data_IF_881004917426
#
_entry.id   IF_881004917426
#
_cell.length_a   1.000
_cell.length_b   1.000
_cell.length_c   1.000
_cell.angle_alpha   90.00
_cell.angle_beta   90.00
_cell.angle_gamma   90.00
#
_symmetry.space_group_name_H-M   'P 1'
#
loop_
_entity.id
_entity.type
_entity.pdbx_description
1 polymer ?
#
# COMPACT_ATOMS: atom_id res chain seq x y z
N UNK A 1 -37.06 7.39 1.31
CA UNK A 1 -36.59 8.71 1.90
C UNK A 1 -35.05 8.72 2.63
N UNK A 2 -34.41 7.57 3.31
CA UNK A 2 -33.27 7.08 3.93
C UNK A 2 -32.60 7.93 2.46
N UNK A 3 -32.51 6.80 1.11
CA UNK A 3 -31.50 6.67 0.46
C UNK A 3 -31.11 8.33 -0.13
N UNK A 4 -32.31 9.01 -0.61
CA UNK A 4 -32.15 10.12 -0.58
C UNK A 4 -31.68 11.10 0.33
N UNK A 5 -32.08 11.10 1.38
CA UNK A 5 -31.14 11.91 2.44
C UNK A 5 -29.63 11.43 2.42
N UNK A 6 -29.09 9.94 2.51
CA UNK A 6 -27.83 9.49 2.32
C UNK A 6 -27.13 10.48 0.85
N UNK A 7 -27.95 10.59 0.08
CA UNK A 7 -27.42 11.01 -1.24
C UNK A 7 -26.87 12.79 -1.01
N UNK A 8 -27.97 13.31 -0.38
CA UNK A 8 -27.93 14.95 -0.15
C UNK A 8 -27.01 14.97 1.14
N UNK A 9 -26.92 13.96 1.83
CA UNK A 9 -25.82 14.70 3.15
C UNK A 9 -23.99 13.59 2.73
N UNK A 10 -24.30 13.30 2.00
CA UNK A 10 -22.82 12.30 1.81
C UNK A 10 -22.36 12.60 0.03
N UNK A 11 -23.32 13.00 -0.92
CA UNK A 11 -23.23 13.31 -2.26
C UNK A 11 -22.73 15.02 -2.71
N UNK A 12 -23.31 15.59 -1.86
CA UNK A 12 -22.71 17.33 -1.95
C UNK A 12 -20.88 17.17 -1.96
N UNK A 13 -20.80 18.11 -2.63
CA UNK A 13 -19.41 18.33 -3.13
C UNK A 13 -18.95 19.62 -1.73
N UNK A 14 -18.08 19.11 -1.18
CA UNK A 14 -17.25 20.27 -0.06
C UNK A 14 -16.85 21.46 -0.76
N UNK A 15 -17.11 22.49 -0.39
CA UNK A 15 -17.00 23.98 -1.14
C UNK A 15 -15.35 24.01 -0.39
N UNK A 16 -14.81 23.56 -0.03
CA UNK A 16 -13.12 23.27 0.23
C UNK A 16 -12.53 22.34 -0.52
N UNK A 17 -13.21 21.27 -0.75
CA UNK A 17 -12.39 20.57 -1.82
C UNK A 17 -12.77 19.69 -3.12
N UNK A 18 -14.14 20.27 -3.79
CA UNK A 18 -14.24 19.17 -5.24
C UNK A 18 -14.63 18.23 -4.93
N UNK A 19 -14.75 17.47 -3.59
CA UNK A 19 -14.39 15.49 -3.34
C UNK A 19 -15.99 16.24 -2.41
N UNK A 20 -16.24 14.44 -3.08
CA UNK A 20 -17.25 14.17 -2.13
C UNK A 20 -16.99 14.00 -0.45
N UNK A 21 -17.69 14.32 0.40
CA UNK A 21 -17.51 14.13 1.89
C UNK A 21 -16.79 12.84 2.52
N UNK A 22 -17.91 11.78 2.16
CA UNK A 22 -16.90 10.14 2.29
C UNK A 22 -15.90 10.13 1.46
N UNK A 23 -15.40 10.63 -0.14
CA UNK A 23 -14.09 10.70 0.03
C UNK A 23 -12.82 11.51 0.69
N UNK A 24 -13.32 13.12 0.96
CA UNK A 24 -12.71 14.00 1.63
C UNK A 24 -12.59 13.23 3.28
N UNK A 25 -13.06 12.35 4.15
CA UNK A 25 -13.21 11.59 5.39
C UNK A 25 -12.01 10.38 4.72
N UNK A 26 -11.93 9.63 4.01
CA UNK A 26 -11.53 8.58 3.86
C UNK A 26 -9.79 9.67 3.62
N UNK A 27 -9.53 10.42 3.28
CA UNK A 27 -8.25 11.06 2.38
C UNK A 27 -8.21 11.83 3.99
N UNK A 28 -8.88 12.07 4.44
CA UNK A 28 -8.58 12.86 6.05
C UNK A 28 -8.36 12.15 7.00
N UNK A 29 -8.28 10.97 6.94
CA UNK A 29 -7.67 9.67 7.75
C UNK A 29 -6.46 9.34 7.33
N UNK A 30 -5.89 9.08 5.85
CA UNK A 30 -4.32 9.30 5.69
C UNK A 30 -3.45 10.09 6.39
N UNK A 31 -3.76 11.28 6.44
CA UNK A 31 -3.20 12.64 7.25
C UNK A 31 -3.29 12.35 8.85
N UNK A 32 -3.93 11.42 9.71
CA UNK A 32 -3.95 11.29 11.14
C UNK A 32 -2.98 10.55 11.23
N UNK A 33 -1.68 10.64 12.13
CA UNK A 33 -0.89 9.94 12.37
C UNK A 33 -1.32 8.98 13.19
N UNK A 34 -2.24 8.67 13.83
CA UNK A 34 -2.89 8.48 14.96
C UNK A 34 -4.20 6.93 14.08
N UNK A 35 -4.46 7.63 13.03
CA UNK A 35 -5.44 6.96 11.94
C UNK A 35 -4.26 5.90 11.03
N UNK A 36 -3.31 6.52 10.68
CA UNK A 36 -2.50 6.08 9.78
C UNK A 36 -1.79 4.57 10.56
N UNK A 37 -1.12 4.80 11.78
CA UNK A 37 -0.64 3.66 12.36
C UNK A 37 -2.42 2.61 12.94
N UNK A 38 -3.26 3.01 12.94
CA UNK A 38 -4.63 2.05 12.82
C UNK A 38 -4.38 1.19 11.61
N UNK A 39 -4.94 1.96 10.71
CA UNK A 39 -4.80 1.06 9.41
C UNK A 39 -3.36 0.06 8.77
N UNK A 40 -2.41 0.59 9.63
CA UNK A 40 -1.46 -0.29 9.23
C UNK A 40 -1.49 -1.60 9.98
N UNK A 41 -1.94 -1.61 11.36
CA UNK A 41 -2.15 -2.67 12.18
C UNK A 41 -3.81 -3.59 11.50
N UNK A 42 -4.29 -3.12 11.12
CA UNK A 42 -5.88 -3.26 10.72
C UNK A 42 -5.56 -4.16 9.44
N UNK A 43 -4.37 -3.40 8.36
CA UNK A 43 -3.87 -4.36 7.24
C UNK A 43 -3.09 -5.60 7.89
N UNK A 44 -1.98 -5.16 8.51
CA UNK A 44 -1.31 -6.37 8.76
C UNK A 44 -2.46 -7.64 9.35
N UNK A 45 -3.22 -7.69 10.68
CA UNK A 45 -4.23 -8.11 10.55
C UNK A 45 -5.43 -8.89 9.47
N UNK A 46 -5.35 -7.79 8.51
CA UNK A 46 -6.33 -8.96 7.45
C UNK A 46 -5.25 -9.54 6.86
N UNK A 47 -4.03 -9.52 6.18
CA UNK A 47 -3.47 -10.18 5.49
C UNK A 47 -3.51 -11.34 6.49
N UNK A 48 -2.67 -11.60 7.69
CA UNK A 48 -2.74 -12.31 8.37
C UNK A 48 -4.21 -13.10 8.66
N UNK A 49 -5.43 -13.13 8.12
CA UNK A 49 -6.28 -14.24 8.52
C UNK A 49 -6.52 -14.40 7.05
N UNK A 50 -5.84 -13.85 6.00
CA UNK A 50 -5.86 -14.27 4.56
C UNK A 50 -5.33 -15.24 4.19
N UNK A 51 -3.50 -15.04 5.02
CA UNK A 51 -3.02 -16.37 4.58
C UNK A 51 -3.72 -17.68 5.71
N UNK A 52 -4.02 -17.43 6.82
CA UNK A 52 -4.41 -18.44 7.33
C UNK A 52 -5.41 -19.32 7.06
N UNK A 53 -6.42 -18.04 6.16
CA UNK A 53 -7.80 -18.88 5.13
C UNK A 53 -7.30 -19.57 3.90
N UNK A 54 -6.10 -18.79 3.07
CA UNK A 54 -5.33 -20.08 2.49
C UNK A 54 -4.90 -21.25 2.82
N UNK A 55 -4.26 -21.35 3.94
CA UNK A 55 -3.57 -22.77 4.50
C UNK A 55 -4.84 -23.33 4.88
N UNK A 56 -5.74 -23.33 5.55
CA UNK A 56 -6.81 -24.19 5.83
C UNK A 56 -7.98 -24.46 4.90
N UNK A 57 -8.02 -23.30 3.61
CA UNK A 57 -9.25 -23.85 2.73
C UNK A 57 -8.36 -25.32 1.73
N UNK A 58 -9.49 -26.07 1.50
CA UNK A 58 -8.96 -27.19 0.93
C UNK A 58 -9.34 -26.32 -0.96
N UNK A 59 -8.45 -25.47 -1.34
CA UNK A 59 -8.51 -24.77 -2.72
C UNK A 59 -8.02 -25.90 -3.39
N UNK A 60 -8.83 -26.23 -4.69
CA UNK A 60 -8.73 -26.77 -5.87
C UNK A 60 -6.99 -26.17 -6.73
N UNK A 61 -6.49 -27.14 -7.18
CA UNK A 61 -5.15 -26.89 -8.08
C UNK A 61 -5.09 -25.65 -9.11
N UNK A 62 -6.29 -25.82 -9.82
CA UNK A 62 -6.07 -24.68 -11.05
C UNK A 62 -6.43 -23.72 -10.30
N UNK A 63 -7.28 -23.00 -8.89
CA UNK A 63 -7.49 -21.66 -8.60
C UNK A 63 -6.11 -21.60 -7.39
N UNK A 64 -5.15 -22.05 -7.07
CA UNK A 64 -4.21 -22.30 -6.61
C UNK A 64 -3.31 -21.59 -7.37
N UNK A 65 -2.88 -21.93 -8.72
CA UNK A 65 -2.15 -21.48 -9.83
C UNK A 65 -2.68 -20.04 -10.20
N UNK A 66 -3.64 -19.91 -10.00
CA UNK A 66 -4.22 -18.35 -10.65
C UNK A 66 -4.06 -17.42 -9.45
N UNK A 67 -4.05 -18.11 -8.18
CA UNK A 67 -3.95 -17.04 -7.00
C UNK A 67 -2.34 -16.88 -6.80
N UNK A 68 -1.57 -17.52 -7.34
CA UNK A 68 -0.08 -17.93 -7.13
C UNK A 68 0.45 -16.49 -8.43
N UNK A 69 -0.40 -16.72 -9.64
CA UNK A 69 0.04 -15.80 -10.40
C UNK A 69 -0.25 -14.12 -10.04
N UNK A 70 -1.70 -14.19 -9.57
CA UNK A 70 -2.12 -12.87 -9.25
C UNK A 70 -1.51 -11.76 -8.19
N UNK A 71 -1.11 -12.92 -6.67
CA UNK A 71 0.35 -13.14 -5.61
C UNK A 71 1.82 -11.93 -6.47
N UNK A 72 1.75 -12.94 -7.42
CA UNK A 72 2.94 -12.72 -8.19
C UNK A 72 3.07 -11.32 -8.60
N UNK A 73 1.76 -10.95 -9.45
CA UNK A 73 1.78 -9.85 -9.77
C UNK A 73 1.73 -8.78 -9.10
N UNK A 74 0.82 -8.53 -7.91
CA UNK A 74 0.90 -7.81 -6.77
C UNK A 74 2.55 -7.65 -6.46
N UNK A 75 2.56 -8.75 -5.50
CA UNK A 75 4.34 -8.78 -5.31
C UNK A 75 5.54 -7.98 -6.28
N UNK A 76 5.60 -8.06 -7.99
CA UNK A 76 5.93 -7.64 -8.38
C UNK A 76 5.94 -6.12 -8.65
N UNK A 77 4.61 -5.53 -8.27
CA UNK A 77 4.16 -4.05 -8.36
C UNK A 77 4.80 -3.57 -7.66
N UNK A 78 4.36 -4.13 -6.43
CA UNK A 78 4.62 -3.43 -4.91
C UNK A 78 6.29 -3.10 -4.78
N UNK A 79 7.30 -4.70 -5.08
CA UNK A 79 8.43 -4.29 -5.39
C UNK A 79 9.00 -3.48 -5.93
N UNK A 80 8.40 -3.03 -7.11
CA UNK A 80 8.41 -1.26 -8.33
C UNK A 80 8.29 -0.60 -7.70
N UNK A 81 7.43 -0.73 -6.77
CA UNK A 81 6.80 0.91 -6.86
C UNK A 81 7.64 1.41 -4.95
N UNK A 82 8.45 0.49 -4.62
CA UNK A 82 8.76 0.55 -2.98
C UNK A 82 10.45 1.00 -3.75
N UNK A 83 10.94 0.22 -5.06
CA UNK A 83 12.21 0.94 -5.58
C UNK A 83 11.93 2.51 -6.09
N UNK A 84 10.62 2.04 -6.83
CA UNK A 84 10.65 3.59 -7.36
C UNK A 84 10.26 4.85 -5.78
N UNK A 85 10.27 4.63 -5.47
CA UNK A 85 9.70 5.42 -4.07
C UNK A 85 11.23 6.00 -3.61
N UNK A 86 11.79 4.87 -3.49
CA UNK A 86 13.62 4.77 -2.92
C UNK A 86 14.47 5.55 -3.85
N UNK A 87 13.91 5.49 -5.56
CA UNK A 87 14.76 6.03 -6.29
C UNK A 87 14.06 7.96 -6.57
N UNK A 88 12.81 7.96 -5.84
CA UNK A 88 12.44 9.41 -6.01
C UNK A 88 13.18 10.27 -4.47
N UNK A 89 13.39 9.38 -3.49
CA UNK A 89 13.47 10.09 -2.64
C UNK A 89 15.24 10.02 -2.18
N UNK A 90 16.17 9.57 -2.81
CA UNK A 90 17.44 9.79 -3.56
C UNK A 90 17.52 10.52 -4.64
N UNK A 91 16.72 10.77 -5.52
CA UNK A 91 16.18 12.01 -6.10
C UNK A 91 16.15 12.96 -6.10
N UNK A 92 15.58 13.15 -4.58
CA UNK A 92 15.10 13.96 -4.07
C UNK A 92 16.39 15.04 -2.83
N UNK A 93 16.96 13.49 -2.48
CA UNK A 93 18.22 14.21 -1.42
C UNK A 93 19.16 14.86 -2.15
N UNK A 94 19.55 14.74 -3.80
CA UNK A 94 20.09 15.29 -4.81
C UNK A 94 19.36 16.62 -5.04
N UNK A 95 18.65 16.47 -5.56
CA UNK A 95 17.53 17.69 -6.04
C UNK A 95 17.36 19.03 -4.92
N UNK A 96 17.53 18.70 -3.73
CA UNK A 96 16.82 19.55 -2.59
C UNK A 96 18.78 20.50 -2.81
N UNK A 97 19.39 19.55 -2.64
CA UNK A 97 20.91 20.29 -2.05
C UNK A 97 21.61 20.94 -3.33
N UNK A 98 21.15 21.01 -4.55
CA UNK A 98 21.49 21.25 -5.99
C UNK A 98 20.52 22.58 -6.39
N UNK A 99 19.28 22.54 -6.04
CA UNK A 99 18.29 23.53 -6.65
C UNK A 99 17.58 24.36 -5.18
N UNK A 100 17.86 25.55 -5.41
CA UNK A 100 17.45 26.04 -4.02
C UNK A 100 15.89 26.20 -3.67
N UNK A 101 15.19 26.02 -5.01
CA UNK A 101 13.38 25.85 -4.64
C UNK A 101 13.48 24.47 -4.29
N UNK A 102 13.76 23.84 -4.28
CA UNK A 102 13.25 22.41 -3.96
C UNK A 102 13.57 22.09 -2.31
N UNK A 103 12.36 22.47 -1.14
CA UNK A 103 12.65 22.13 0.14
C UNK A 103 13.44 20.70 0.33
N UNK A 104 13.43 20.55 0.87
CA UNK A 104 14.85 18.81 1.74
C UNK A 104 13.45 18.59 2.61
N UNK A 105 12.93 17.71 2.36
CA UNK A 105 12.25 16.52 2.77
C UNK A 105 12.91 16.03 4.51
N UNK A 106 12.61 16.10 5.57
CA UNK A 106 12.91 15.30 6.87
C UNK A 106 13.30 13.70 6.76
N UNK A 107 14.47 13.40 6.99
CA UNK A 107 14.81 12.06 6.60
C UNK A 107 14.26 10.82 5.42
N UNK A 108 14.43 12.27 4.84
CA UNK A 108 14.55 11.50 3.00
C UNK A 108 15.38 10.67 2.52
N UNK A 109 16.86 10.58 3.33
CA UNK A 109 18.13 9.65 2.85
C UNK A 109 17.60 7.87 3.73
N UNK A 110 17.47 8.41 5.22
CA UNK A 110 17.07 7.36 5.66
C UNK A 110 15.70 6.38 5.30
N UNK A 111 14.56 7.20 4.81
CA UNK A 111 13.87 6.86 3.98
C UNK A 111 13.86 5.89 2.64
N UNK A 112 14.87 6.60 1.72
CA UNK A 112 15.89 6.04 0.52
C UNK A 112 16.44 4.75 1.17
N UNK A 113 17.06 4.99 2.29
CA UNK A 113 18.04 3.49 2.53
C UNK A 113 17.30 2.23 3.29
N UNK A 114 15.97 2.73 3.77
CA UNK A 114 15.11 1.69 4.17
C UNK A 114 14.34 0.89 3.29
N UNK A 115 13.81 1.61 2.37
CA UNK A 115 12.94 1.50 1.43
C UNK A 115 14.12 0.30 0.07
N UNK A 116 14.88 0.41 0.13
CA UNK A 116 15.96 -0.52 -0.65
C UNK A 116 15.77 -2.06 -0.32
N UNK A 117 16.41 -2.13 1.70
CA UNK A 117 16.30 -3.35 2.07
C UNK A 117 14.68 -3.87 2.12
N UNK A 118 13.84 -3.25 2.08
CA UNK A 118 12.66 -3.69 2.43
C UNK A 118 12.17 -4.20 1.58
N UNK A 119 12.27 -3.75 -0.23
CA UNK A 119 12.06 -4.06 -1.48
C UNK A 119 12.78 -5.40 -1.32
N UNK A 120 14.18 -5.67 -1.27
CA UNK A 120 14.90 -6.83 -1.27
C UNK A 120 14.43 -7.67 -0.40
N UNK A 121 13.93 -7.78 1.09
CA UNK A 121 13.22 -8.44 1.66
C UNK A 121 12.05 -9.08 1.30
N UNK A 122 11.31 -8.14 0.74
CA UNK A 122 10.04 -8.50 0.04
C UNK A 122 9.74 -9.28 -0.84
N UNK A 123 10.77 -9.43 -2.13
CA UNK A 123 11.03 -9.85 -3.00
C UNK A 123 11.27 -11.16 -2.73
N UNK A 124 11.97 -11.21 -1.70
CA UNK A 124 12.80 -12.72 -1.35
C UNK A 124 11.51 -13.87 -0.38
N UNK A 125 10.51 -12.85 0.11
CA UNK A 125 9.50 -13.46 0.85
C UNK A 125 8.53 -14.03 -0.16
N UNK A 126 8.12 -13.74 -1.53
CA UNK A 126 7.40 -13.44 -2.27
C UNK A 126 7.69 -14.91 -3.12
N UNK A 127 9.17 -15.01 -3.65
CA UNK A 127 9.86 -16.24 -4.32
C UNK A 127 9.42 -17.79 -3.26
N UNK A 128 9.54 -17.39 -1.83
CA UNK A 128 9.45 -17.89 -0.92
C UNK A 128 8.20 -18.73 -0.59
N UNK A 129 7.16 -17.92 -0.36
CA UNK A 129 5.41 -18.37 -1.01
C UNK A 129 5.18 -18.89 -2.40
N UNK A 130 5.84 -18.62 -3.14
CA UNK A 130 5.35 -19.24 -4.95
C UNK A 130 5.87 -20.51 -4.58
N UNK A 131 7.09 -20.69 -4.20
CA UNK A 131 8.19 -22.08 -3.91
C UNK A 131 6.81 -22.71 -2.96
N UNK A 132 6.39 -22.23 -1.92
CA UNK A 132 5.82 -23.34 -1.00
C UNK A 132 4.04 -23.21 -1.76
N UNK A 133 3.24 -22.59 -2.12
CA UNK A 133 2.29 -22.68 -2.96
C UNK A 133 2.58 -23.56 -4.06
N UNK A 134 3.69 -23.89 -5.04
CA UNK A 134 3.53 -24.48 -5.81
C UNK A 134 3.68 -26.13 -5.92
N UNK A 135 4.89 -26.52 -4.55
CA UNK A 135 5.07 -27.48 -4.15
C UNK A 135 4.13 -28.68 -3.09
N UNK A 136 2.94 -27.65 -2.82
CA UNK A 136 1.84 -28.46 -1.63
C UNK A 136 0.60 -28.36 -2.57
#
# INVERSE_FOLDING_TARGET
MGVLWAFYKYGGLSADTEVSPFLATLINWRYSEDSFSFLIILSFIISCLAITFIRTAKIPKHEKLRLAMALSLIAKLMNNMLLFWAGVFIAWSFGSRLIPFIPAIKEQEVMAALLIPVAIWFKYQIIKLKHWSVND
#
